data_IF_497814048526
#
_entry.id   IF_497814048526
#
_cell.length_a   1.000
_cell.length_b   1.000
_cell.length_c   1.000
_cell.angle_alpha   90.00
_cell.angle_beta   90.00
_cell.angle_gamma   90.00
#
_symmetry.space_group_name_H-M   'P 1'
#
loop_
_entity.id
_entity.type
_entity.pdbx_description
1 polymer ?
#
# COMPACT_ATOMS: atom_id res chain seq x y z
N UNK A 1 8.13 7.13 -0.04
CA UNK A 1 8.69 6.40 0.98
C UNK A 1 8.85 6.48 2.43
N UNK A 2 9.11 7.57 2.92
CA UNK A 2 9.66 7.85 4.49
C UNK A 2 8.57 7.56 5.80
N UNK A 3 7.43 7.63 5.37
CA UNK A 3 6.45 7.75 6.66
C UNK A 3 6.03 6.16 6.97
N UNK A 4 6.10 5.40 5.96
CA UNK A 4 5.86 3.92 6.21
C UNK A 4 6.41 3.46 6.86
N UNK A 5 7.69 3.14 7.19
CA UNK A 5 8.87 2.55 8.29
C UNK A 5 8.16 2.81 9.70
N UNK A 6 7.91 3.99 9.93
CA UNK A 6 7.55 4.52 11.40
C UNK A 6 5.62 3.39 11.75
N UNK A 7 5.00 3.26 10.74
CA UNK A 7 4.00 2.59 11.36
C UNK A 7 4.44 1.27 11.95
N UNK A 8 4.97 0.76 11.10
CA UNK A 8 5.96 -0.82 11.49
C UNK A 8 5.61 -0.88 13.29
N UNK A 9 6.10 0.57 13.80
CA UNK A 9 6.20 0.56 15.32
C UNK A 9 4.95 0.38 16.07
N UNK A 10 3.38 1.24 15.44
CA UNK A 10 2.60 1.47 16.31
C UNK A 10 1.36 0.46 16.47
N UNK A 11 1.87 -0.64 16.06
CA UNK A 11 0.81 -1.64 15.99
C UNK A 11 -0.27 -1.33 15.23
N UNK A 12 -0.44 -1.15 14.13
CA UNK A 12 -1.72 -0.73 13.35
C UNK A 12 -2.05 -2.47 12.60
N UNK A 13 -3.65 -2.92 12.59
CA UNK A 13 -3.93 -3.70 12.29
C UNK A 13 -3.59 -3.37 10.36
N UNK A 14 -3.84 -2.74 10.05
CA UNK A 14 -4.08 -2.62 8.08
C UNK A 14 -3.15 -1.21 8.32
N UNK A 15 -2.87 -1.06 6.72
CA UNK A 15 -1.88 -0.06 6.41
C UNK A 15 -3.07 0.77 4.62
N UNK A 16 -3.41 1.81 4.55
CA UNK A 16 -3.80 2.35 3.60
C UNK A 16 -2.75 2.89 2.83
N UNK A 17 -2.82 2.65 1.66
CA UNK A 17 -2.05 3.05 0.24
C UNK A 17 -2.97 3.86 -0.25
N UNK A 18 -3.39 5.30 0.26
CA UNK A 18 -4.82 6.47 0.10
C UNK A 18 -3.87 7.05 -0.80
N UNK A 19 -4.91 6.90 -1.96
CA UNK A 19 -4.34 8.09 -3.31
C UNK A 19 -5.04 9.56 -2.84
N UNK A 20 -5.35 9.82 -1.56
CA UNK A 20 -6.79 10.75 -0.98
C UNK A 20 -5.25 11.85 -0.75
N UNK A 21 -3.57 11.30 -0.44
CA UNK A 21 -2.96 11.78 0.22
C UNK A 21 -1.74 11.95 -1.08
N UNK A 22 -1.43 13.09 -0.82
CA UNK A 22 -0.52 13.68 -1.37
C UNK A 22 0.34 12.64 -2.22
N UNK A 23 0.56 11.88 -3.45
CA UNK A 23 2.08 10.87 -3.68
C UNK A 23 3.20 11.39 -3.48
N UNK A 24 3.45 10.24 -2.82
CA UNK A 24 5.33 10.22 -2.06
C UNK A 24 6.39 9.76 -3.24
N UNK A 25 5.36 9.24 -4.49
CA UNK A 25 6.34 8.65 -5.74
C UNK A 25 5.10 8.84 -6.54
N UNK A 26 5.04 9.26 -7.89
CA UNK A 26 4.53 9.49 -8.84
C UNK A 26 4.05 8.20 -9.82
N UNK A 27 5.48 7.73 -9.73
CA UNK A 27 5.59 6.13 -10.82
C UNK A 27 5.43 4.83 -10.11
N UNK A 28 5.74 4.34 -8.90
CA UNK A 28 6.15 3.54 -8.03
C UNK A 28 4.88 3.68 -7.22
N UNK A 29 4.17 2.16 -7.29
CA UNK A 29 3.72 1.97 -5.48
C UNK A 29 4.66 0.94 -5.16
N UNK A 30 3.84 1.14 -2.97
CA UNK A 30 5.04 0.40 -2.49
C UNK A 30 4.95 -1.34 -2.58
N UNK A 31 6.23 -1.78 -2.14
CA UNK A 31 6.08 -3.06 -2.61
C UNK A 31 5.54 -4.05 -1.01
N UNK A 32 4.75 -4.30 -1.02
CA UNK A 32 3.80 -4.66 -0.04
C UNK A 32 4.37 -5.82 0.80
N UNK A 33 5.17 -6.93 0.25
CA UNK A 33 5.35 -8.09 0.01
C UNK A 33 6.67 -8.25 1.49
N UNK A 34 7.56 -6.79 1.42
CA UNK A 34 7.72 -6.93 2.52
C UNK A 34 7.46 -6.08 3.85
N UNK A 35 6.28 -6.29 3.85
CA UNK A 35 5.58 -5.75 5.07
C UNK A 35 4.77 -7.16 5.72
N UNK A 36 4.74 -7.13 7.18
CA UNK A 36 3.61 -8.50 7.82
C UNK A 36 2.24 -7.73 7.76
N UNK A 37 2.21 -6.55 7.82
CA UNK A 37 1.03 -6.10 8.13
C UNK A 37 0.01 -5.71 6.68
N UNK A 38 -1.26 -6.44 6.19
CA UNK A 38 -1.83 -6.00 5.43
C UNK A 38 -2.04 -4.39 4.71
N UNK A 39 -2.01 -5.18 3.49
CA UNK A 39 -2.26 -3.45 2.76
C UNK A 39 -3.83 -3.23 2.35
N UNK A 40 -4.18 -2.13 2.33
CA UNK A 40 -5.51 -2.18 1.55
C UNK A 40 -4.80 -0.75 0.73
N UNK A 41 -5.76 -1.01 -0.62
CA UNK A 41 -5.68 0.09 -1.54
C UNK A 41 -6.72 0.41 -2.32
N UNK A 42 -7.41 1.42 -2.71
CA UNK A 42 -8.11 1.81 -3.73
C UNK A 42 -8.11 1.01 -4.93
N UNK A 43 -8.76 1.03 -5.61
CA UNK A 43 -9.11 0.84 -7.50
C UNK A 43 -10.14 1.39 -8.15
N UNK A 44 -9.97 1.94 -9.33
CA UNK A 44 -10.91 2.36 -10.09
C UNK A 44 -11.40 0.95 -11.35
N UNK A 45 -10.65 1.01 -11.87
CA UNK A 45 -10.86 -0.74 -12.26
C UNK A 45 -10.34 -1.84 -12.01
N UNK A 46 -10.70 -3.23 -12.59
CA UNK A 46 -10.00 -4.42 -12.82
C UNK A 46 -8.69 -4.35 -12.91
N UNK A 47 -7.74 -4.02 -14.40
CA UNK A 47 -6.51 -4.09 -14.02
C UNK A 47 -6.19 -3.53 -13.01
N UNK A 48 -6.41 -1.89 -12.35
CA UNK A 48 -5.61 -1.55 -11.27
C UNK A 48 -5.55 -2.27 -10.02
N UNK A 49 -7.09 -3.03 -9.84
CA UNK A 49 -6.52 -3.79 -8.84
C UNK A 49 -5.94 -5.20 -9.09
N UNK A 50 -6.07 -5.89 -10.15
CA UNK A 50 -5.05 -6.78 -10.55
C UNK A 50 -3.03 -6.47 -10.23
N UNK A 51 -3.26 -5.50 -10.91
CA UNK A 51 -1.45 -4.62 -10.50
C UNK A 51 -1.38 -4.66 -9.07
N UNK A 52 -2.32 -4.03 -8.16
CA UNK A 52 -2.21 -3.84 -6.45
C UNK A 52 -2.40 -5.10 -5.70
N UNK A 53 -3.09 -6.15 -6.02
CA UNK A 53 -3.11 -7.38 -6.05
C UNK A 53 -1.52 -8.08 -6.59
N UNK A 54 -1.00 -7.94 -7.38
CA UNK A 54 0.86 -8.67 -7.86
C UNK A 54 1.56 -7.59 -7.02
N UNK A 55 1.31 -6.31 -6.65
CA UNK A 55 2.49 -6.07 -5.64
C UNK A 55 2.27 -6.07 -4.00
N UNK A 56 1.10 -7.13 -3.93
CA UNK A 56 1.02 -7.37 -2.39
C UNK A 56 0.02 -7.42 -1.94
N UNK A 57 -0.81 -6.45 -1.74
CA UNK A 57 -2.14 -6.15 -1.53
C UNK A 57 -3.10 -7.32 -1.44
N UNK A 58 -2.95 -8.01 -0.67
CA UNK A 58 -3.74 -9.25 -0.08
C UNK A 58 -3.31 -9.22 1.49
N UNK A 59 -4.59 -9.90 2.32
CA UNK A 59 -4.65 -11.17 3.50
C UNK A 59 -3.50 -11.94 3.96
#
# INVERSE_FOLDING_TARGET
MLKLKYLKLWGVDYIDESEVLTPADENNHVNKNDFKVPFVCGARNLGEALRRIGEGAFP
#
